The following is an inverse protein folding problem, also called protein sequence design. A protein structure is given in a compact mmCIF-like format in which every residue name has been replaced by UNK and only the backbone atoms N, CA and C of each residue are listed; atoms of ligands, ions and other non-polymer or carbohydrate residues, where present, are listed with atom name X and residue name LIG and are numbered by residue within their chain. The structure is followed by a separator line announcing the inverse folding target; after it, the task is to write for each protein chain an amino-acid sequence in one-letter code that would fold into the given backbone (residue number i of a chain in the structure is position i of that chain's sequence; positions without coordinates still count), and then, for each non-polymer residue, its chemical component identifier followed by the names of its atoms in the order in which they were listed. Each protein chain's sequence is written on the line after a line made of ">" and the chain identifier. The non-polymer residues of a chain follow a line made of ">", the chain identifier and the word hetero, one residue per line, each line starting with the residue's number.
data_IF_191764482361
#
_entry.id   IF_191764482361
#
_cell.length_a   1.000
_cell.length_b   1.000
_cell.length_c   1.000
_cell.angle_alpha   90.00
_cell.angle_beta   90.00
_cell.angle_gamma   90.00
#
_symmetry.space_group_name_H-M   'P 1'
#
loop_
_entity.id
_entity.type
_entity.pdbx_description
1 polymer ?
#
# COMPACT_ATOMS: atom_id res chain seq x y z
N UNK A 1 -14.93 0.59 16.03
CA UNK A 1 -13.73 -0.15 16.21
C UNK A 1 -12.64 0.25 16.51
N UNK A 2 -11.74 0.04 17.78
CA UNK A 2 -10.82 0.75 18.25
C UNK A 2 -9.20 0.30 17.45
N UNK A 3 -8.86 1.47 17.03
CA UNK A 3 -7.70 0.93 16.10
C UNK A 3 -6.39 1.10 17.24
N UNK A 4 -6.29 0.25 18.65
CA UNK A 4 -5.59 -0.14 19.10
C UNK A 4 -4.25 -1.33 19.05
N UNK A 5 -3.21 -0.89 18.90
CA UNK A 5 -2.28 -1.40 19.10
C UNK A 5 -2.59 -3.10 19.81
N UNK A 6 -1.68 -4.42 19.22
CA UNK A 6 -2.14 -5.14 19.99
C UNK A 6 -1.28 -5.45 21.37
N UNK A 7 -1.75 -5.60 22.45
CA UNK A 7 -1.29 -5.45 23.83
C UNK A 7 -0.04 -6.34 24.12
N UNK A 8 -0.80 -7.70 23.58
CA UNK A 8 -0.09 -8.89 23.75
C UNK A 8 1.26 -9.37 22.28
N UNK A 9 1.54 -8.34 21.90
CA UNK A 9 2.35 -8.34 20.68
C UNK A 9 3.71 -7.37 20.29
N UNK A 10 3.39 -6.30 21.22
CA UNK A 10 4.74 -5.43 21.22
C UNK A 10 5.67 -5.93 21.78
N UNK A 11 6.84 -5.74 21.07
CA UNK A 11 8.02 -6.16 21.52
C UNK A 11 8.40 -5.03 22.32
N UNK A 12 9.24 -5.82 23.43
CA UNK A 12 9.64 -4.52 24.59
C UNK A 12 10.63 -4.07 24.07
N UNK A 13 11.35 -3.96 23.35
CA UNK A 13 13.02 -3.31 22.60
C UNK A 13 12.49 -3.20 21.15
N UNK A 14 11.99 -1.41 20.89
CA UNK A 14 12.03 -0.68 19.83
C UNK A 14 11.03 -1.58 18.43
N UNK A 15 9.87 -1.56 19.01
CA UNK A 15 8.72 -2.25 18.03
C UNK A 15 8.86 -1.97 16.96
N UNK A 16 8.83 -1.00 16.72
CA UNK A 16 9.15 0.00 14.97
C UNK A 16 10.41 -0.64 14.18
N UNK A 17 11.62 -1.55 14.60
CA UNK A 17 12.06 -2.40 14.10
C UNK A 17 11.91 -3.69 13.81
N UNK A 18 10.63 -4.01 14.11
CA UNK A 18 9.90 -5.73 14.15
C UNK A 18 9.32 -5.53 12.72
N UNK A 19 9.85 -6.24 11.87
CA UNK A 19 9.07 -6.29 10.18
C UNK A 19 8.19 -7.12 10.67
N UNK A 20 7.83 -7.92 11.30
CA UNK A 20 6.67 -8.91 11.49
C UNK A 20 5.61 -8.49 11.89
N UNK A 21 6.13 -7.54 13.47
CA UNK A 21 4.67 -6.77 14.32
C UNK A 21 4.87 -5.51 12.93
N UNK A 22 5.45 -4.78 12.61
CA UNK A 22 4.86 -3.74 11.89
C UNK A 22 4.15 -4.23 10.32
N UNK A 23 4.73 -5.64 10.24
CA UNK A 23 3.51 -6.49 9.25
C UNK A 23 2.50 -6.84 9.39
N UNK A 24 2.09 -6.93 10.81
CA UNK A 24 1.07 -7.89 11.14
C UNK A 24 -0.14 -6.05 11.67
N UNK A 25 0.30 -5.87 11.81
CA UNK A 25 -0.30 -3.98 12.24
C UNK A 25 -0.86 -3.57 10.66
N UNK A 26 0.10 -3.40 9.86
CA UNK A 26 -0.28 -2.96 8.80
C UNK A 26 -1.27 -3.79 7.45
N UNK A 27 -0.63 -4.85 7.55
CA UNK A 27 -1.58 -5.60 6.49
C UNK A 27 -2.43 -6.32 7.42
N UNK A 28 -2.30 -7.09 8.50
CA UNK A 28 -4.02 -8.10 9.00
C UNK A 28 -4.63 -6.83 9.82
N UNK A 29 -4.52 -6.11 10.57
CA UNK A 29 -5.07 -4.87 11.37
C UNK A 29 -5.59 -3.76 10.34
N UNK A 30 -4.59 -3.34 9.57
CA UNK A 30 -5.14 -1.88 8.87
C UNK A 30 -4.60 -1.15 9.17
N UNK A 31 -4.15 -0.95 10.28
CA UNK A 31 -3.41 0.57 11.15
C UNK A 31 -2.45 1.12 10.04
N UNK A 32 -2.91 2.34 9.87
CA UNK A 32 -2.29 3.17 9.76
C UNK A 32 -0.51 3.64 10.13
N UNK A 33 0.54 3.90 9.32
CA UNK A 33 1.98 4.35 9.81
C UNK A 33 1.41 5.50 11.29
N UNK A 34 0.42 6.34 11.04
CA UNK A 34 0.26 7.39 11.85
C UNK A 34 -0.56 6.58 13.21
N UNK A 35 -1.26 5.67 12.76
CA UNK A 35 -1.99 4.97 14.00
C UNK A 35 -0.35 4.24 14.76
N UNK A 36 -0.44 3.49 14.13
CA UNK A 36 1.22 2.51 14.77
C UNK A 36 1.97 3.81 15.87
N UNK A 37 2.43 4.83 14.66
CA UNK A 37 3.73 5.28 15.44
C UNK A 37 2.81 6.16 16.79
N UNK A 38 1.54 7.18 16.76
CA UNK A 38 0.57 7.13 18.03
C UNK A 38 0.60 6.68 18.91
N UNK A 39 0.03 4.77 19.02
CA UNK A 39 0.07 4.04 19.91
C UNK A 39 1.46 3.91 20.46
N UNK A 40 2.90 3.54 19.59
CA UNK A 40 4.20 3.28 20.20
C UNK A 40 4.75 5.04 20.68
N UNK A 41 4.34 5.58 20.74
CA UNK A 41 4.45 6.77 21.31
C UNK A 41 5.70 7.33 20.90
N UNK A 42 6.00 7.39 19.07
CA UNK A 42 6.91 7.44 18.48
C UNK A 42 6.66 8.57 17.04
N UNK A 43 7.55 8.92 16.38
CA UNK A 43 7.24 10.07 15.39
C UNK A 43 7.04 9.00 14.04
N UNK A 44 5.57 9.35 13.05
CA UNK A 44 5.75 8.81 12.03
C UNK A 44 6.70 8.50 10.89
N UNK A 45 7.23 9.35 11.17
CA UNK A 45 8.63 9.86 10.08
C UNK A 45 9.61 8.26 10.34
N UNK A 46 9.65 8.13 11.98
CA UNK A 46 10.33 6.58 12.41
C UNK A 46 9.88 5.40 12.14
N UNK A 47 8.46 5.15 12.12
CA UNK A 47 7.81 4.12 11.47
C UNK A 47 7.98 4.18 9.96
N UNK A 48 7.62 5.53 9.65
CA UNK A 48 8.11 4.57 8.14
C UNK A 48 8.92 4.63 7.13
N UNK A 49 9.71 4.87 7.83
CA UNK A 49 11.32 4.78 7.27
C UNK A 49 11.99 3.37 7.76
N UNK A 50 11.43 2.46 8.97
CA UNK A 50 11.52 1.17 9.48
C UNK A 50 10.81 0.50 8.03
N UNK A 51 9.81 0.74 8.89
CA UNK A 51 8.30 0.04 7.40
C UNK A 51 8.72 -0.07 6.03
N UNK A 52 9.53 1.17 5.43
CA UNK A 52 10.26 0.79 4.11
C UNK A 52 11.50 0.06 3.98
N UNK A 53 12.86 0.41 4.91
CA UNK A 53 13.54 -0.59 4.63
C UNK A 53 13.44 -2.22 5.12
N UNK A 54 11.91 -2.15 5.77
CA UNK A 54 11.97 -3.50 5.93
C UNK A 54 11.02 -3.96 4.98
N UNK A 55 10.75 -3.08 3.95
CA UNK A 55 9.86 -3.92 2.77
C UNK A 55 8.43 -4.10 3.23
N UNK A 56 7.45 -3.48 4.40
CA UNK A 56 6.69 -3.69 4.92
C UNK A 56 5.42 -2.92 4.81
N UNK A 57 5.52 -1.79 3.77
CA UNK A 57 5.08 -0.80 3.08
C UNK A 57 4.55 -1.52 1.66
N UNK A 58 3.09 -1.48 1.21
CA UNK A 58 3.33 -1.80 0.44
C UNK A 58 3.72 -1.11 -1.04
N UNK A 59 3.93 -2.51 -1.65
CA UNK A 59 4.72 -2.23 -2.89
C UNK A 59 4.60 -0.71 -3.84
N UNK A 60 3.40 -0.27 -4.12
CA UNK A 60 2.99 0.95 -4.64
C UNK A 60 2.93 1.86 -3.68
N UNK A 61 3.68 1.80 -2.51
CA UNK A 61 4.08 2.96 -1.80
C UNK A 61 5.85 2.42 -1.59
N UNK A 62 5.89 1.76 -2.10
CA UNK A 62 7.70 1.57 -1.83
C UNK A 62 8.79 2.17 -3.28
N UNK A 63 9.56 3.38 -2.81
CA UNK A 63 9.83 3.94 -4.12
C UNK A 63 10.78 3.23 -4.94
N UNK A 64 11.71 2.31 -3.98
CA UNK A 64 12.58 1.64 -5.08
C UNK A 64 11.70 0.53 -5.69
N UNK A 65 10.65 0.32 -5.16
CA UNK A 65 9.94 -0.84 -6.47
C UNK A 65 9.19 -0.29 -6.98
N UNK A 66 8.45 0.90 -6.66
CA UNK A 66 8.30 1.55 -8.07
C UNK A 66 9.13 2.38 -9.24
N UNK A 67 9.96 2.44 -8.70
CA UNK A 67 11.41 2.90 -9.66
C UNK A 67 12.21 1.87 -10.38
N UNK A 68 12.35 0.60 -10.57
CA UNK A 68 12.20 -0.36 -10.75
C UNK A 68 11.51 -0.76 -11.57
N UNK A 69 9.90 -0.89 -11.58
CA UNK A 69 9.19 -1.28 -12.33
C UNK A 69 9.04 -0.39 -13.54
N UNK A 70 9.11 1.01 -13.33
CA UNK A 70 8.45 1.86 -14.13
C UNK A 70 9.72 1.79 -14.93
N UNK A 71 11.16 2.51 -14.47
CA UNK A 71 12.39 2.86 -14.93
C UNK A 71 13.47 1.64 -15.84
N UNK A 72 13.14 0.75 -14.71
CA UNK A 72 14.29 -0.69 -15.59
C UNK A 72 13.50 -1.49 -15.67
N UNK A 73 12.23 -2.35 -15.92
CA UNK A 73 11.41 -2.95 -16.30
C UNK A 73 10.73 -2.15 -17.64
N UNK A 74 10.54 -0.89 -17.46
CA UNK A 74 9.42 0.29 -18.79
C UNK A 74 7.92 -0.23 -18.26
N UNK A 75 7.61 -0.80 -17.33
CA UNK A 75 5.82 -0.89 -17.14
C UNK A 75 5.33 0.21 -16.63
N UNK A 76 4.18 0.64 -17.51
CA UNK A 76 2.73 1.40 -17.24
C UNK A 76 2.04 1.16 -16.00
N UNK A 77 1.88 2.73 -15.23
CA UNK A 77 0.84 2.34 -14.19
C UNK A 77 -0.03 1.57 -14.07
N UNK A 78 -0.46 1.42 -15.12
CA UNK A 78 -1.63 0.11 -15.52
C UNK A 78 -1.25 -1.12 -15.13
N UNK A 79 -0.50 -1.64 -16.09
CA UNK A 79 0.43 -2.67 -15.82
C UNK A 79 0.97 -3.43 -14.39
N UNK A 80 0.95 -2.39 -13.77
CA UNK A 80 2.15 -1.87 -11.98
C UNK A 80 0.75 -2.15 -11.68
N UNK A 81 0.03 -1.58 -11.75
CA UNK A 81 -1.85 -1.64 -10.61
C UNK A 81 -2.27 -3.21 -11.11
N UNK A 82 -2.10 -3.87 -12.00
CA UNK A 82 -2.93 -4.97 -12.75
C UNK A 82 -1.74 -6.24 -12.10
N UNK A 83 -0.51 -5.78 -11.32
CA UNK A 83 0.23 -6.72 -10.99
C UNK A 83 -0.60 -7.41 -9.82
N UNK A 84 0.12 -8.83 -9.32
CA UNK A 84 -0.13 -9.41 -7.94
C UNK A 84 0.53 -8.77 -7.04
N UNK A 85 -0.45 -8.85 -5.98
CA UNK A 85 -0.06 -7.97 -4.54
C UNK A 85 -0.03 -6.43 -4.68
N UNK A 86 -0.53 -6.11 -5.85
CA UNK A 86 -0.18 -4.38 -6.25
C UNK A 86 -1.78 -3.49 -5.69
N UNK A 87 -3.12 -4.88 -5.47
CA UNK A 87 -4.31 -4.47 -5.30
C UNK A 87 -4.60 -3.14 -4.96
N UNK A 88 -4.59 -2.18 -6.07
CA UNK A 88 -4.60 -0.73 -6.10
C UNK A 88 -5.19 -0.16 -7.48
N UNK A 89 -5.47 0.56 -7.46
CA UNK A 89 -5.94 1.60 -8.75
C UNK A 89 -4.86 2.41 -9.32
N UNK A 90 -4.64 2.05 -10.90
CA UNK A 90 -3.47 2.47 -12.04
C UNK A 90 -3.63 4.48 -11.47
N UNK A 91 -4.33 5.12 -11.00
CA UNK A 91 -4.53 6.35 -10.53
C UNK A 91 -3.90 6.42 -8.91
N UNK A 92 -3.43 5.39 -8.17
CA UNK A 92 -2.66 5.79 -6.94
C UNK A 92 -1.47 5.07 -7.34
N UNK A 93 -1.17 4.42 -8.19
CA UNK A 93 0.48 4.30 -8.90
C UNK A 93 0.92 5.51 -9.49
N UNK A 94 -0.11 6.24 -10.53
CA UNK A 94 0.09 7.56 -10.45
C UNK A 94 0.73 8.61 -9.40
N UNK A 95 0.06 8.63 -8.58
CA UNK A 95 -0.33 9.32 -7.78
C UNK A 95 1.51 9.36 -6.90
N UNK A 96 2.15 8.27 -6.66
CA UNK A 96 3.00 7.82 -6.22
C UNK A 96 4.49 7.97 -7.35
N UNK A 97 4.14 7.41 -8.09
CA UNK A 97 4.96 7.48 -9.35
C UNK A 97 5.33 9.25 -8.99
N UNK A 98 3.97 10.08 -9.19
CA UNK A 98 4.42 11.87 -9.18
C UNK A 98 4.97 11.71 -8.24
N UNK A 99 4.66 11.52 -6.85
CA UNK A 99 5.26 12.00 -5.79
C UNK A 99 6.50 11.81 -5.27
N UNK A 100 7.12 10.58 -6.10
CA UNK A 100 8.69 10.41 -6.57
C UNK A 100 9.13 11.17 -7.51
N UNK A 101 8.48 11.17 -8.47
CA UNK A 101 9.17 12.36 -9.00
C UNK A 101 9.75 11.38 -10.57
N UNK A 102 9.08 10.19 -10.57
CA UNK A 102 9.27 9.38 -11.74
C UNK A 102 8.25 9.76 -13.11
N UNK A 103 7.27 10.49 -13.17
CA UNK A 103 6.48 10.77 -13.94
C UNK A 103 6.33 12.90 -14.13
N UNK A 104 6.15 13.31 -15.07
CA UNK A 104 5.80 14.70 -15.41
C UNK A 104 4.04 14.96 -15.43
N UNK A 105 3.38 13.95 -14.68
CA UNK A 105 1.86 13.82 -14.73
C UNK A 105 1.53 14.66 -13.25
N UNK A 106 1.15 16.64 -13.78
CA UNK A 106 1.28 16.89 -12.68
C UNK A 106 -0.01 16.50 -11.90
N UNK A 107 0.65 16.30 -10.39
CA UNK A 107 0.13 15.45 -9.67
C UNK A 107 -2.09 16.42 -9.41
N UNK A 108 -2.14 17.62 -10.14
CA UNK A 108 -3.64 18.26 -9.68
C UNK A 108 -4.54 17.75 -11.10
N UNK A 109 -4.06 17.07 -11.94
CA UNK A 109 -4.75 16.60 -12.72
C UNK A 109 -5.84 15.33 -12.65
N UNK A 110 -5.29 14.49 -11.30
CA UNK A 110 -6.16 13.39 -11.37
C UNK A 110 -7.29 13.19 -11.00
N UNK A 111 -8.22 13.60 -11.74
CA UNK A 111 -9.79 13.87 -11.82
C UNK A 111 -9.81 12.14 -11.41
N UNK A 112 -10.97 12.08 -10.09
CA UNK A 112 -11.23 11.19 -9.83
C UNK A 112 -12.46 10.53 -10.79
N UNK A 113 -12.21 10.16 -11.67
CA UNK A 113 -13.24 8.99 -12.59
C UNK A 113 -14.07 8.32 -11.54
N UNK A 114 -15.33 8.99 -11.29
CA UNK A 114 -16.52 8.67 -10.67
C UNK A 114 -16.28 6.88 -10.93
N UNK A 115 -16.63 6.88 -8.82
CA UNK A 115 -16.01 5.53 -8.67
C UNK A 115 -16.62 4.72 -9.44
N UNK A 116 -17.83 4.51 -10.39
CA UNK A 116 -19.23 3.52 -10.42
C UNK A 116 -18.81 2.43 -11.50
N UNK A 117 -17.45 2.32 -12.06
CA UNK A 117 -16.87 1.36 -12.81
C UNK A 117 -16.04 0.41 -12.67
N UNK A 118 -15.56 0.49 -10.97
CA UNK A 118 -15.11 -0.87 -10.99
C UNK A 118 -16.23 -1.97 -10.70
N UNK A 119 -16.76 -2.76 -11.81
CA UNK A 119 -16.84 -4.41 -11.78
C UNK A 119 -18.04 -4.44 -11.78
N UNK A 120 -18.95 -4.85 -12.02
CA UNK A 120 -20.01 -5.39 -12.03
C UNK A 120 -19.10 -7.08 -12.33
N UNK A 121 -18.48 -8.00 -11.46
CA UNK A 121 -17.97 -9.28 -11.74
C UNK A 121 -19.52 -10.05 -11.61
N UNK A 122 -20.06 -10.67 -12.70
CA UNK A 122 -20.76 -11.29 -13.01
C UNK A 122 -20.85 -12.23 -12.29
N UNK A 123 -20.95 -13.26 -11.43
CA UNK A 123 -21.28 -14.77 -11.11
C UNK A 123 -21.75 -15.29 -12.31
N UNK A 124 -21.01 -15.63 -13.45
CA UNK A 124 -21.38 -17.03 -14.50
C UNK A 124 -21.22 -17.66 -13.42
N UNK A 125 -22.32 -18.31 -12.75
CA UNK A 125 -22.28 -19.98 -12.39
C UNK A 125 -22.92 -20.73 -12.91
N UNK A 126 -22.34 -20.95 -14.51
CA UNK A 126 -22.68 -22.34 -14.98
C UNK A 126 -22.96 -23.74 -14.51
N UNK A 127 -23.53 -24.51 -15.03
CA UNK A 127 -23.61 -25.43 -14.43
C UNK A 127 -24.68 -25.83 -13.53
N UNK A 128 -25.69 -27.14 -13.68
CA UNK A 128 -25.74 -27.82 -14.51
C UNK A 128 -27.16 -28.71 -14.45
N UNK A 129 -27.98 -29.07 -15.96
CA UNK A 129 -28.61 -30.24 -16.28
C UNK A 129 -29.64 -31.19 -15.41
N UNK A 130 -30.56 -31.24 -15.24
CA UNK A 130 -31.54 -32.44 -15.45
C UNK A 130 -32.56 -32.27 -16.15
#
# INVERSE_FOLDING_TARGET
>A
MTFRLPEERVPEDEPWRDRDFLWHCYHERGLSPRTIAYELGVSKSRVTVHMERLGVLRPWRHEPTLRRLYVEEGLSADEIAAREGFDCSPTTVRKYLAEYGLTDQDTGDVTYGRLDDLGETEPESEQAKA
#
